data_IF_653196330312
#
_entry.id   IF_653196330312
#
_cell.length_a   1.000
_cell.length_b   1.000
_cell.length_c   1.000
_cell.angle_alpha   90.00
_cell.angle_beta   90.00
_cell.angle_gamma   90.00
#
_symmetry.space_group_name_H-M   'P 1'
#
loop_
_entity.id
_entity.type
_entity.pdbx_description
1 polymer ?
#
# COMPACT_ATOMS: atom_id res chain seq x y z
N UNK A 1 8.59 -8.64 -3.85
CA UNK A 1 9.04 -7.48 -4.65
C UNK A 1 10.76 -7.12 -4.45
N UNK A 2 10.59 -7.20 -6.33
CA UNK A 2 12.31 -7.10 -6.63
C UNK A 2 12.32 -5.53 -7.05
N UNK A 3 12.81 -5.02 -5.78
CA UNK A 3 13.78 -3.27 -5.38
C UNK A 3 14.18 -3.20 -7.03
N UNK A 4 13.92 -3.51 -8.04
CA UNK A 4 14.09 -2.74 -9.22
C UNK A 4 13.19 -1.62 -9.32
N UNK A 5 14.25 -0.44 -9.73
CA UNK A 5 13.75 0.62 -10.07
C UNK A 5 12.56 0.69 -10.80
N UNK A 6 11.29 1.19 -10.16
CA UNK A 6 10.16 1.61 -11.24
C UNK A 6 9.32 2.92 -10.40
N UNK A 7 9.12 3.56 -11.75
CA UNK A 7 9.01 5.17 -12.03
C UNK A 7 8.13 5.61 -10.82
N UNK A 8 6.92 4.76 -10.90
CA UNK A 8 5.81 4.53 -9.91
C UNK A 8 6.05 4.68 -8.38
N UNK A 9 7.11 3.95 -7.79
CA UNK A 9 7.17 3.73 -6.47
C UNK A 9 8.27 4.47 -5.92
N UNK A 10 9.30 4.38 -7.24
CA UNK A 10 10.42 5.53 -6.57
C UNK A 10 10.21 7.05 -6.10
N UNK A 11 8.82 7.59 -6.00
CA UNK A 11 8.40 9.02 -5.46
C UNK A 11 7.87 8.19 -4.23
N UNK A 12 8.13 7.50 -3.68
CA UNK A 12 7.19 7.34 -2.13
C UNK A 12 7.98 7.73 -1.24
N UNK A 13 7.37 8.18 -0.27
CA UNK A 13 8.23 8.51 1.10
C UNK A 13 8.95 6.74 1.49
N UNK A 14 10.19 6.81 2.29
CA UNK A 14 10.86 5.63 2.58
C UNK A 14 11.04 6.01 4.27
N UNK A 15 10.65 5.38 5.00
CA UNK A 15 10.89 6.03 6.60
C UNK A 15 11.50 4.38 7.00
N UNK A 16 12.49 4.68 8.05
CA UNK A 16 12.74 3.61 8.71
C UNK A 16 12.55 4.08 10.37
N UNK A 17 12.06 3.51 10.93
CA UNK A 17 11.12 3.56 12.68
C UNK A 17 13.02 3.42 13.05
N UNK A 18 13.80 2.35 13.12
CA UNK A 18 15.32 2.45 14.00
C UNK A 18 15.93 3.45 13.57
N UNK A 19 15.86 4.37 12.44
CA UNK A 19 16.77 5.57 12.53
C UNK A 19 16.33 6.68 13.10
N UNK A 20 17.30 7.06 14.10
CA UNK A 20 16.77 8.08 14.82
C UNK A 20 16.76 9.41 14.26
N UNK A 21 15.97 10.30 13.52
CA UNK A 21 16.01 11.50 13.35
C UNK A 21 16.82 11.66 11.81
N UNK A 22 17.21 10.97 10.72
CA UNK A 22 18.31 11.37 10.00
C UNK A 22 18.01 12.26 8.98
N UNK A 23 18.24 13.15 8.15
CA UNK A 23 18.04 14.29 7.66
C UNK A 23 17.39 14.02 6.38
N UNK A 24 16.24 14.46 5.86
CA UNK A 24 15.41 13.71 4.85
C UNK A 24 16.27 13.16 3.85
N UNK A 25 17.38 13.96 3.66
CA UNK A 25 18.39 13.47 2.05
C UNK A 25 18.82 12.39 1.79
N UNK A 26 19.36 11.46 2.94
CA UNK A 26 19.38 10.20 2.58
C UNK A 26 19.74 8.93 3.49
N UNK A 27 17.76 8.57 3.77
CA UNK A 27 17.49 7.03 4.15
C UNK A 27 18.17 6.08 3.24
N UNK A 28 19.39 5.53 3.46
CA UNK A 28 19.66 4.26 2.44
C UNK A 28 18.03 3.05 2.79
N UNK A 29 17.21 2.66 1.41
CA UNK A 29 16.79 1.85 1.22
C UNK A 29 17.22 0.84 1.28
N UNK A 30 16.68 -0.26 2.31
CA UNK A 30 16.58 -1.45 2.04
C UNK A 30 16.71 -1.80 0.99
N UNK A 31 18.03 -2.73 0.53
CA UNK A 31 17.80 -3.32 -1.48
C UNK A 31 17.75 -5.02 -1.22
N UNK A 32 17.45 -5.54 -0.19
CA UNK A 32 16.97 -7.00 0.45
C UNK A 32 15.14 -7.40 0.26
N UNK A 33 15.06 -8.31 -0.54
CA UNK A 33 13.05 -8.30 -0.80
C UNK A 33 12.68 -8.46 0.41
N UNK A 34 11.34 -7.63 0.78
CA UNK A 34 10.62 -8.17 2.11
C UNK A 34 10.23 -8.98 1.59
N UNK A 35 10.07 -9.98 2.68
CA UNK A 35 8.88 -11.45 2.54
C UNK A 35 7.46 -10.81 3.27
N UNK A 36 7.30 -9.99 4.26
CA UNK A 36 6.03 -9.33 4.40
C UNK A 36 6.14 -8.10 4.87
N UNK A 37 4.48 -7.60 4.04
CA UNK A 37 4.59 -6.36 4.04
C UNK A 37 2.78 -5.83 4.47
N UNK A 38 2.91 -4.75 5.32
CA UNK A 38 1.17 -4.32 5.12
C UNK A 38 0.91 -3.08 4.14
N UNK A 39 0.21 -3.18 3.95
CA UNK A 39 -0.73 -2.16 2.66
C UNK A 39 -1.75 -1.74 3.26
N UNK A 40 -1.92 -0.06 3.70
CA UNK A 40 -3.06 0.42 4.19
C UNK A 40 -3.29 1.55 3.17
N UNK A 41 -4.68 1.00 3.07
CA UNK A 41 -4.89 2.28 2.14
C UNK A 41 -6.17 3.12 2.67
N UNK A 42 -5.42 4.77 2.33
CA UNK A 42 -6.20 5.19 3.93
C UNK A 42 -7.69 5.76 3.06
N UNK A 43 -8.45 5.82 3.50
CA UNK A 43 -9.98 6.19 2.70
C UNK A 43 -10.32 4.78 2.68
N UNK A 44 -10.83 4.29 1.40
CA UNK A 44 -11.79 3.35 1.01
C UNK A 44 -11.32 2.43 0.66
N UNK A 45 -11.17 1.37 0.98
CA UNK A 45 -10.53 -0.03 0.42
C UNK A 45 -12.01 -1.12 -0.11
N UNK A 46 -11.12 -2.09 -0.63
CA UNK A 46 -12.45 -2.68 -1.72
C UNK A 46 -12.06 -4.21 -1.76
N UNK A 47 -12.72 -5.24 -1.60
CA UNK A 47 -12.92 -6.64 -1.58
C UNK A 47 -12.47 -7.10 -2.37
N UNK A 48 -11.86 -6.49 -3.77
CA UNK A 48 -11.15 -6.88 -5.10
C UNK A 48 -9.55 -6.47 -4.83
N UNK A 49 -9.50 -5.65 -3.99
CA UNK A 49 -8.10 -5.15 -3.91
C UNK A 49 -6.99 -6.16 -3.31
N UNK A 50 -7.97 -6.38 -1.97
CA UNK A 50 -7.81 -7.72 -0.83
C UNK A 50 -7.79 -8.80 -2.57
N UNK A 51 -8.43 -9.38 -2.74
CA UNK A 51 -8.59 -10.79 -3.88
C UNK A 51 -7.39 -10.56 -4.58
N UNK A 52 -7.20 -9.31 -5.07
CA UNK A 52 -6.19 -9.36 -6.21
C UNK A 52 -4.29 -9.83 -5.35
N UNK A 53 -4.31 -9.11 -4.14
CA UNK A 53 -3.34 -9.30 -3.03
C UNK A 53 -2.93 -10.65 -3.03
N UNK A 54 -4.46 -11.26 -2.06
CA UNK A 54 -4.58 -12.95 -2.24
C UNK A 54 -3.78 -13.84 -2.99
N UNK A 55 -3.89 -13.40 -4.69
CA UNK A 55 -3.97 -14.15 -5.54
C UNK A 55 -2.39 -13.78 -6.51
N UNK A 56 -1.91 -13.02 -5.84
CA UNK A 56 -0.32 -12.34 -6.01
C UNK A 56 0.21 -13.07 -4.99
N UNK A 57 0.52 -13.12 -3.98
CA UNK A 57 0.89 -13.96 -2.89
C UNK A 57 1.06 -15.44 -3.27
N UNK A 58 -0.41 -16.39 -3.84
CA UNK A 58 -0.60 -17.16 -3.93
C UNK A 58 0.70 -17.89 -4.97
N UNK A 59 0.82 -17.09 -6.19
CA UNK A 59 1.93 -17.11 -7.68
C UNK A 59 3.26 -16.54 -6.91
N UNK A 60 3.18 -16.27 -5.84
CA UNK A 60 4.98 -16.11 -5.16
C UNK A 60 5.08 -16.26 -3.69
N UNK A 61 4.97 -17.60 -3.87
CA UNK A 61 5.68 -18.59 -2.88
C UNK A 61 6.57 -17.29 -1.79
N UNK A 62 6.43 -17.89 -0.83
CA UNK A 62 7.07 -17.02 0.41
C UNK A 62 6.88 -15.45 0.22
N UNK A 63 5.97 -15.35 -0.13
CA UNK A 63 5.43 -13.58 0.54
C UNK A 63 4.06 -13.60 1.45
N UNK A 64 4.06 -12.98 1.95
CA UNK A 64 2.74 -12.51 2.84
C UNK A 64 2.15 -10.60 3.10
N UNK A 65 1.12 -10.50 2.70
CA UNK A 65 0.63 -9.54 2.60
C UNK A 65 -0.75 -9.11 3.53
N UNK A 66 -0.88 -8.48 4.26
CA UNK A 66 -1.46 -8.08 5.18
C UNK A 66 -2.15 -6.90 4.24
N UNK A 67 -3.31 -6.68 4.25
CA UNK A 67 -4.07 -5.68 3.63
C UNK A 67 -5.31 -5.41 4.84
N UNK A 68 -5.17 -3.48 4.98
CA UNK A 68 -5.88 -2.89 5.61
C UNK A 68 -6.10 -2.08 4.59
N UNK A 69 -7.47 -0.97 5.07
CA UNK A 69 -8.19 0.22 4.57
C UNK A 69 -9.21 1.23 6.17
N UNK A 70 -9.17 2.24 5.88
CA UNK A 70 -9.41 3.10 6.94
C UNK A 70 -11.32 2.72 6.96
N UNK A 71 -12.11 2.32 5.68
CA UNK A 71 -13.58 1.57 5.44
C UNK A 71 -13.15 0.90 4.23
N UNK A 72 -14.37 0.06 4.66
CA UNK A 72 -14.53 -1.47 3.40
C UNK A 72 -15.67 -0.78 2.58
N UNK A 73 -15.42 -0.44 1.35
CA UNK A 73 -16.51 0.04 0.83
C UNK A 73 -17.27 -1.13 -0.43
N UNK A 74 -18.21 -1.42 -0.37
CA UNK A 74 -18.98 -1.39 -1.85
C UNK A 74 -19.20 -0.03 -3.15
N UNK A 75 -18.47 -0.54 -4.71
CA UNK A 75 -19.13 0.56 -5.46
C UNK A 75 -19.93 1.79 -5.23
N UNK A 76 -21.07 1.08 -4.65
CA UNK A 76 -22.38 2.14 -4.28
C UNK A 76 -22.04 2.45 -3.12
N UNK A 77 -21.46 2.21 -2.36
CA UNK A 77 -21.41 3.30 -0.74
C UNK A 77 -20.34 3.95 -1.48
N UNK A 78 -18.80 3.95 -2.17
CA UNK A 78 -18.08 5.15 -2.74
C UNK A 78 -18.30 5.96 -3.50
N UNK A 79 -19.39 5.43 -4.51
CA UNK A 79 -20.33 6.59 -5.43
C UNK A 79 -21.42 7.34 -4.50
N UNK A 80 -21.88 7.18 -3.83
CA UNK A 80 -22.73 7.62 -2.69
C UNK A 80 -21.73 8.99 -1.79
N UNK A 81 -20.33 8.46 -1.59
CA UNK A 81 -19.89 9.35 -0.88
C UNK A 81 -19.41 10.71 -1.69
N UNK A 82 -18.67 10.20 -2.94
CA UNK A 82 -18.56 11.24 -3.78
C UNK A 82 -19.59 11.83 -4.39
N UNK A 83 -20.89 11.61 -4.60
CA UNK A 83 -21.99 12.21 -4.58
C UNK A 83 -22.36 13.49 -3.31
N UNK A 84 -21.96 13.03 -2.56
CA UNK A 84 -21.78 14.02 -0.95
C UNK A 84 -21.30 15.04 -1.49
N UNK A 85 -19.78 14.48 -1.62
CA UNK A 85 -19.37 15.83 -1.66
C UNK A 85 -19.10 16.79 -2.81
N UNK A 86 -19.69 15.97 -4.12
CA UNK A 86 -20.01 17.00 -5.10
C UNK A 86 -21.46 17.72 -5.07
N UNK A 87 -22.24 17.89 -3.86
CA UNK A 87 -23.53 18.96 -3.38
C UNK A 87 -22.96 20.05 -3.33
N UNK A 88 -21.51 20.74 -3.52
CA UNK A 88 -21.26 22.17 -3.00
C UNK A 88 -21.58 22.69 -4.37
#
# INVERSE_FOLDING_TARGET
>A
MDMKSNPETDEYRYFDPKLLRGSESSIPRNKNPFQEAIVFVVGGGNYIEYQNLVDYTKVKQGKKVIYGCSELFSAAQFIRQLSQLGQK
#
